data_IF_548547450306
#
_entry.id   IF_548547450306
#
_cell.length_a   1.000
_cell.length_b   1.000
_cell.length_c   1.000
_cell.angle_alpha   90.00
_cell.angle_beta   90.00
_cell.angle_gamma   90.00
#
_symmetry.space_group_name_H-M   'P 1'
#
loop_
_entity.id
_entity.type
_entity.pdbx_description
1 polymer ?
#
# COMPACT_ATOMS: atom_id res chain seq x y z
N UNK A 1 21.95 -21.72 -0.65
CA UNK A 1 21.96 -22.04 0.87
C UNK A 1 21.96 -20.42 1.70
N UNK A 2 20.86 -20.23 2.22
CA UNK A 2 20.87 -18.79 2.94
C UNK A 2 21.01 -17.11 1.75
N UNK A 3 20.05 -17.55 1.26
CA UNK A 3 19.91 -15.61 0.25
C UNK A 3 19.56 -15.16 1.54
N UNK A 4 20.27 -14.19 2.64
CA UNK A 4 19.87 -13.50 3.45
C UNK A 4 19.00 -12.11 3.28
N UNK A 5 18.19 -11.64 4.00
CA UNK A 5 17.19 -10.72 3.86
C UNK A 5 17.87 -9.43 3.20
N UNK A 6 19.24 -9.11 3.15
CA UNK A 6 20.37 -8.31 3.01
C UNK A 6 20.85 -8.30 1.28
N UNK A 7 20.20 -8.75 0.51
CA UNK A 7 20.19 -8.82 -0.59
C UNK A 7 19.86 -7.62 -1.11
N UNK A 8 20.64 -6.48 -1.73
CA UNK A 8 19.49 -5.33 -2.20
C UNK A 8 18.46 -5.77 -3.02
N UNK A 9 19.20 -6.69 -4.02
CA UNK A 9 18.04 -6.66 -5.31
C UNK A 9 16.93 -7.99 -4.61
N UNK A 10 16.85 -8.68 -3.56
CA UNK A 10 15.44 -8.91 -2.45
C UNK A 10 14.71 -8.18 -2.53
N UNK A 11 15.08 -6.77 -1.68
CA UNK A 11 14.42 -5.67 -1.42
C UNK A 11 13.29 -4.91 -2.60
N UNK A 12 14.41 -5.05 -3.59
CA UNK A 12 14.05 -4.31 -4.81
C UNK A 12 12.50 -5.54 -5.14
N UNK A 13 12.84 -6.69 -5.39
CA UNK A 13 11.94 -7.74 -5.79
C UNK A 13 10.69 -7.91 -4.85
N UNK A 14 10.80 -7.73 -3.22
CA UNK A 14 9.52 -7.76 -2.48
C UNK A 14 9.07 -6.34 -2.79
N UNK A 15 9.30 -4.83 -3.31
CA UNK A 15 9.01 -4.18 -3.21
C UNK A 15 7.89 -4.33 -4.29
N UNK A 16 8.37 -4.03 -5.28
CA UNK A 16 8.03 -5.15 -7.07
C UNK A 16 6.50 -5.81 -6.93
N UNK A 17 6.38 -6.97 -6.14
CA UNK A 17 5.66 -7.72 -5.63
C UNK A 17 4.22 -7.04 -4.67
N UNK A 18 4.70 -6.39 -3.86
CA UNK A 18 3.88 -5.36 -2.86
C UNK A 18 2.96 -4.13 -4.01
N UNK A 19 3.58 -4.26 -5.03
CA UNK A 19 3.25 -2.92 -5.80
C UNK A 19 2.14 -3.83 -6.68
N UNK A 20 2.95 -4.82 -7.44
CA UNK A 20 2.10 -5.84 -8.64
C UNK A 20 0.67 -6.41 -7.90
N UNK A 21 0.53 -6.80 -6.19
CA UNK A 21 -0.28 -7.20 -5.33
C UNK A 21 -1.50 -5.56 -4.98
N UNK A 22 -0.85 -4.46 -5.25
CA UNK A 22 -1.66 -3.32 -4.61
C UNK A 22 -2.60 -2.94 -6.16
N UNK A 23 -1.80 -3.12 -6.98
CA UNK A 23 -2.50 -2.68 -8.37
C UNK A 23 -3.17 -3.54 -8.69
N UNK A 24 -3.24 -5.28 -8.60
CA UNK A 24 -4.09 -6.04 -9.05
C UNK A 24 -5.44 -6.32 -8.34
N UNK A 25 -5.09 -5.85 -7.18
CA UNK A 25 -6.52 -5.35 -5.69
C UNK A 25 -7.35 -4.32 -6.70
N UNK A 26 -6.93 -2.79 -7.13
CA UNK A 26 -7.39 -1.83 -7.42
C UNK A 26 -7.87 -2.23 -8.67
N UNK A 27 -7.19 -2.98 -9.41
CA UNK A 27 -7.89 -3.59 -11.02
C UNK A 27 -9.27 -4.06 -10.55
N UNK A 28 -9.13 -5.14 -9.70
CA UNK A 28 -10.64 -5.56 -8.99
C UNK A 28 -11.62 -5.11 -8.54
N UNK A 29 -11.46 -4.45 -7.67
CA UNK A 29 -12.35 -3.82 -6.98
C UNK A 29 -13.06 -2.20 -7.52
N UNK A 30 -11.93 -1.73 -8.36
CA UNK A 30 -12.42 -0.52 -9.15
C UNK A 30 -12.95 -0.94 -10.74
N UNK A 31 -11.73 -1.08 -11.22
CA UNK A 31 -12.08 -0.98 -12.56
C UNK A 31 -12.81 -2.00 -13.40
N UNK A 32 -12.50 -3.00 -12.27
CA UNK A 32 -13.42 -4.52 -12.89
C UNK A 32 -14.87 -4.39 -12.44
N UNK A 33 -15.25 -3.79 -10.83
CA UNK A 33 -16.66 -4.17 -10.34
C UNK A 33 -17.37 -2.75 -10.59
N UNK A 34 -16.78 -1.96 -10.70
CA UNK A 34 -17.68 -0.77 -10.72
C UNK A 34 -17.58 0.23 -12.44
N UNK A 35 -16.67 -0.47 -13.52
CA UNK A 35 -17.10 0.01 -14.68
C UNK A 35 -18.50 -0.66 -15.14
N UNK A 36 -19.04 -0.43 -16.59
CA UNK A 36 -18.31 0.22 -17.67
C UNK A 36 -17.85 2.04 -17.33
N UNK A 37 -16.79 1.87 -17.93
CA UNK A 37 -16.44 3.48 -17.49
C UNK A 37 -16.86 4.59 -18.64
N UNK A 38 -16.63 5.69 -18.73
CA UNK A 38 -17.24 6.30 -19.76
C UNK A 38 -16.32 7.79 -20.48
N UNK A 39 -15.19 7.74 -19.59
CA UNK A 39 -14.46 9.06 -19.60
C UNK A 39 -12.76 8.31 -18.41
N UNK A 40 -11.72 9.06 -18.67
CA UNK A 40 -11.42 8.92 -18.20
C UNK A 40 -11.49 9.90 -16.69
N UNK A 41 -11.95 10.67 -16.94
CA UNK A 41 -12.32 11.54 -15.67
C UNK A 41 -13.10 10.89 -14.78
N UNK A 42 -14.28 9.95 -14.97
CA UNK A 42 -14.69 9.02 -13.75
C UNK A 42 -13.26 8.14 -13.07
N UNK A 43 -12.68 8.05 -14.01
CA UNK A 43 -12.13 6.80 -13.63
C UNK A 43 -10.87 7.66 -12.57
N UNK A 44 -10.53 8.62 -12.71
CA UNK A 44 -9.47 9.36 -11.52
C UNK A 44 -10.25 9.69 -10.83
N UNK A 45 -11.69 9.73 -11.04
CA UNK A 45 -12.87 10.32 -9.42
C UNK A 45 -12.36 8.53 -8.57
N UNK A 46 -13.06 7.91 -9.31
CA UNK A 46 -12.95 6.84 -8.40
C UNK A 46 -11.74 6.12 -8.21
N UNK A 47 -10.93 6.24 -8.77
CA UNK A 47 -9.12 6.58 -7.98
C UNK A 47 -9.10 7.17 -7.25
N UNK A 48 -9.11 8.21 -6.83
CA UNK A 48 -9.42 9.32 -5.79
C UNK A 48 -9.83 9.12 -4.63
N UNK A 49 -10.69 8.56 -4.78
CA UNK A 49 -11.92 7.67 -3.78
C UNK A 49 -11.37 6.46 -2.94
N UNK A 50 -10.75 5.61 -3.64
CA UNK A 50 -10.32 4.12 -3.51
C UNK A 50 -9.14 4.48 -2.92
N UNK A 51 -7.79 5.39 -3.46
CA UNK A 51 -7.07 5.64 -2.61
C UNK A 51 -7.05 6.42 -1.04
N UNK A 52 -8.13 7.27 -0.87
CA UNK A 52 -8.25 7.75 0.29
C UNK A 52 -9.24 6.49 1.30
N UNK A 53 -10.19 5.83 1.01
CA UNK A 53 -10.32 4.78 1.44
C UNK A 53 -9.29 4.10 1.93
N UNK A 54 -8.56 3.49 0.85
CA UNK A 54 -7.55 2.02 1.17
C UNK A 54 -6.52 2.59 2.37
N UNK A 55 -6.16 3.65 2.16
CA UNK A 55 -5.15 4.56 3.05
C UNK A 55 -5.69 4.80 4.57
N UNK A 56 -6.78 5.98 4.47
CA UNK A 56 -7.78 6.18 6.07
C UNK A 56 -8.85 5.59 6.26
N UNK A 57 -9.47 4.32 5.54
CA UNK A 57 -10.29 3.41 6.30
C UNK A 57 -9.90 2.11 6.04
N UNK A 58 -9.62 1.45 5.35
CA UNK A 58 -9.10 0.23 5.15
C UNK A 58 -7.86 -0.42 6.30
N UNK A 59 -8.70 -1.32 6.91
CA UNK A 59 -8.25 -2.04 8.07
C UNK A 59 -7.42 -3.43 7.79
N UNK A 60 -6.03 -3.27 8.12
CA UNK A 60 -5.61 -4.64 8.05
C UNK A 60 -5.14 -5.76 9.14
N UNK A 61 -5.64 -6.51 8.95
CA UNK A 61 -5.30 -7.48 10.26
C UNK A 61 -4.32 -8.12 10.16
N UNK A 62 -3.38 -7.92 9.15
CA UNK A 62 -1.80 -8.72 9.26
C UNK A 62 -1.08 -6.93 9.82
N UNK A 63 -1.14 -5.82 10.16
CA UNK A 63 -0.68 -4.72 10.60
C UNK A 63 -1.48 -4.43 11.84
N UNK A 64 -2.21 -5.26 12.35
CA UNK A 64 -2.89 -4.92 13.91
C UNK A 64 -4.14 -4.26 13.24
N UNK A 65 -4.87 -4.37 12.64
CA UNK A 65 -6.11 -3.57 12.31
C UNK A 65 -6.43 -2.39 12.68
N UNK A 66 -5.55 -1.60 12.10
CA UNK A 66 -5.17 -0.16 12.10
C UNK A 66 -5.31 0.07 10.23
N UNK A 67 -4.97 1.37 9.67
CA UNK A 67 -5.14 1.60 8.51
C UNK A 67 -3.38 1.52 7.73
N UNK A 68 -3.79 1.92 6.86
CA UNK A 68 -2.12 1.83 6.18
C UNK A 68 -1.35 3.77 6.75
N UNK A 69 -2.20 4.59 6.99
CA UNK A 69 -1.71 5.52 7.16
C UNK A 69 -1.07 5.93 8.43
N UNK A 70 -2.12 4.85 9.31
CA UNK A 70 -1.05 5.10 10.65
C UNK A 70 -0.21 3.81 11.11
N UNK A 71 -0.33 3.12 10.48
CA UNK A 71 0.89 1.97 10.16
C UNK A 71 1.74 2.71 9.50
N UNK A 72 1.99 3.46 8.92
CA UNK A 72 3.35 4.46 8.43
C UNK A 72 3.83 5.83 9.52
N UNK A 73 2.76 6.26 9.60
CA UNK A 73 2.90 7.38 11.37
C UNK A 73 3.56 6.79 12.31
N UNK A 74 3.33 5.62 12.99
CA UNK A 74 3.69 4.71 13.53
C UNK A 74 5.57 4.41 13.31
N UNK A 75 5.62 3.99 11.81
CA UNK A 75 6.64 3.28 11.60
C UNK A 75 7.66 4.79 11.65
N UNK A 76 6.87 5.88 11.04
CA UNK A 76 8.33 7.37 10.78
C UNK A 76 8.33 7.60 12.30
N UNK A 77 7.43 7.59 13.07
CA UNK A 77 7.36 7.81 14.53
C UNK A 77 8.71 7.38 15.44
N UNK A 78 8.71 5.76 15.41
CA UNK A 78 9.54 4.57 15.91
C UNK A 78 11.14 5.30 15.09
N UNK A 79 11.18 4.82 13.77
CA UNK A 79 12.21 5.46 13.01
C UNK A 79 13.07 6.88 13.53
N UNK A 80 12.65 7.99 13.96
CA UNK A 80 12.78 9.16 14.61
C UNK A 80 12.93 9.16 16.12
N UNK A 81 12.62 7.92 16.55
CA UNK A 81 12.89 8.27 18.08
C UNK A 81 13.97 6.86 17.81
N UNK A 82 14.81 5.99 16.79
CA UNK A 82 15.82 5.27 16.88
C UNK A 82 16.87 6.34 16.52
N UNK A 83 16.40 7.31 15.50
CA UNK A 83 17.55 8.34 15.10
C UNK A 83 18.23 8.84 16.45
N UNK A 84 17.01 9.48 17.12
CA UNK A 84 17.22 10.93 18.56
C UNK A 84 17.79 9.50 19.58
N UNK A 85 18.20 8.32 19.88
CA UNK A 85 18.98 7.10 20.96
C UNK A 85 20.16 7.15 20.12
N UNK A 86 20.62 6.51 19.25
CA UNK A 86 22.00 6.80 18.60
C UNK A 86 22.59 8.10 18.61
#
# INVERSE_FOLDING_TARGET
RASGLNDPGDHSKAQNALAECVIGLFKAEVINQIGPWKSMREVEWETLKWVDWYNNRRLFGPIGYITPAEAEEAFYANLNTLDKVA
#
